data_IF_077473068768
#
_entry.id   IF_077473068768
#
_cell.length_a   1.000
_cell.length_b   1.000
_cell.length_c   1.000
_cell.angle_alpha   90.00
_cell.angle_beta   90.00
_cell.angle_gamma   90.00
#
_symmetry.space_group_name_H-M   'P 1'
#
loop_
_entity.id
_entity.type
_entity.pdbx_description
1 polymer ?
#
# COMPACT_ATOMS: atom_id res chain seq x y z
N UNK A 1 7.33 3.94 18.12
CA UNK A 1 5.75 4.65 18.21
C UNK A 1 5.37 5.36 16.95
N UNK A 2 6.47 6.38 16.54
CA UNK A 2 6.19 7.30 15.71
C UNK A 2 5.24 6.33 14.23
N UNK A 3 5.53 5.64 13.67
CA UNK A 3 5.00 4.65 12.97
C UNK A 3 3.06 4.86 12.90
N UNK A 4 2.63 4.99 14.05
CA UNK A 4 1.08 4.87 14.55
C UNK A 4 0.51 6.06 14.13
N UNK A 5 1.82 7.16 14.28
CA UNK A 5 1.24 8.29 14.20
C UNK A 5 0.97 8.70 12.43
N UNK A 6 1.72 7.95 11.77
CA UNK A 6 1.77 8.50 10.13
C UNK A 6 0.42 7.65 9.42
N UNK A 7 -0.10 6.58 10.24
CA UNK A 7 -1.57 6.26 9.52
C UNK A 7 -2.34 7.32 9.38
N UNK A 8 -3.24 8.03 10.66
CA UNK A 8 -4.13 8.12 10.52
C UNK A 8 -4.39 9.91 9.81
N UNK A 9 -2.56 10.29 9.54
CA UNK A 9 -2.46 11.58 9.17
C UNK A 9 -2.25 11.54 7.36
N UNK A 10 -1.99 10.04 6.85
CA UNK A 10 -2.26 9.69 5.35
C UNK A 10 -3.66 9.59 5.49
N UNK A 11 -4.43 9.19 5.86
CA UNK A 11 -5.90 8.79 5.87
C UNK A 11 -6.35 10.63 5.76
N UNK A 12 -6.00 11.03 7.21
CA UNK A 12 -6.91 12.31 6.99
C UNK A 12 -7.01 13.00 5.44
N UNK A 13 -5.22 13.24 4.56
CA UNK A 13 -4.82 14.22 3.96
C UNK A 13 -5.56 13.23 2.68
N UNK A 14 -5.74 11.64 2.56
CA UNK A 14 -6.27 11.32 1.37
C UNK A 14 -7.95 11.90 1.52
N UNK A 15 -8.62 11.54 2.35
CA UNK A 15 -9.83 12.18 2.67
C UNK A 15 -10.07 13.77 2.34
N UNK A 16 -9.26 14.81 3.10
CA UNK A 16 -9.50 16.39 2.40
C UNK A 16 -9.32 16.12 1.25
N UNK A 17 -8.67 15.34 0.29
CA UNK A 17 -8.19 15.07 -1.44
C UNK A 17 -9.38 14.26 -2.11
N UNK A 18 -10.47 14.14 -1.29
CA UNK A 18 -12.11 13.51 -1.48
C UNK A 18 -11.43 12.00 -2.44
N UNK A 19 -10.52 11.47 -1.88
CA UNK A 19 -10.15 9.77 -2.77
C UNK A 19 -10.67 9.19 -1.98
N UNK A 20 -11.59 8.33 -3.21
CA UNK A 20 -12.16 7.10 -3.12
C UNK A 20 -11.70 5.84 -2.22
N UNK A 21 -11.86 5.10 -1.47
CA UNK A 21 -11.00 4.46 -0.51
C UNK A 21 -9.74 4.85 0.00
N UNK A 22 -10.40 5.95 0.77
CA UNK A 22 -8.60 6.63 1.45
C UNK A 22 -7.46 5.65 2.12
N UNK A 23 -8.54 4.37 2.92
CA UNK A 23 -7.80 3.38 3.90
C UNK A 23 -6.88 2.57 2.91
N UNK A 24 -6.91 2.40 1.33
CA UNK A 24 -5.82 1.73 0.73
C UNK A 24 -4.34 2.67 0.57
N UNK A 25 -4.38 4.21 0.35
CA UNK A 25 -3.60 4.70 0.78
C UNK A 25 -2.29 4.28 1.94
N UNK A 26 -3.55 4.78 3.38
CA UNK A 26 -2.93 4.58 4.40
C UNK A 26 -2.36 3.02 4.59
N UNK A 27 -2.96 1.99 4.10
CA UNK A 27 -2.08 0.90 4.02
C UNK A 27 -1.02 0.31 3.78
N UNK A 28 -0.96 0.97 2.17
CA UNK A 28 0.54 1.44 1.48
C UNK A 28 1.20 2.31 2.07
N UNK A 29 1.01 3.19 2.59
CA UNK A 29 2.28 3.93 3.51
C UNK A 29 2.62 2.90 4.82
N UNK A 30 2.01 2.84 5.27
CA UNK A 30 2.43 1.98 6.88
C UNK A 30 3.38 0.18 6.13
N UNK A 31 2.48 -0.43 5.30
CA UNK A 31 3.29 -1.22 4.91
C UNK A 31 4.68 -1.06 4.50
N UNK A 32 4.80 0.13 3.84
CA UNK A 32 6.52 0.56 3.23
C UNK A 32 7.50 1.24 4.37
N UNK A 33 6.78 1.57 5.38
CA UNK A 33 7.79 1.81 6.39
C UNK A 33 8.40 1.28 7.08
N UNK A 34 9.63 1.48 7.19
CA UNK A 34 10.68 0.60 8.52
C UNK A 34 11.74 1.45 8.87
N UNK A 35 12.29 0.80 10.21
CA UNK A 35 13.46 1.38 10.44
C UNK A 35 14.85 1.72 9.47
N UNK A 36 14.91 1.06 8.21
CA UNK A 36 15.70 1.64 7.92
C UNK A 36 15.57 1.54 6.40
N UNK A 37 16.21 2.72 6.02
CA UNK A 37 16.32 3.13 4.49
C UNK A 37 15.91 1.73 3.28
N UNK A 38 17.26 0.99 3.23
CA UNK A 38 17.52 0.03 2.67
C UNK A 38 16.13 -1.42 2.79
N UNK A 39 15.79 -1.50 3.92
CA UNK A 39 14.48 -2.33 3.72
C UNK A 39 13.51 -1.61 3.27
N UNK A 40 13.18 -0.45 3.54
CA UNK A 40 12.06 0.30 2.82
C UNK A 40 12.15 0.61 1.52
N UNK A 41 13.36 0.62 0.78
CA UNK A 41 13.51 0.59 -0.91
C UNK A 41 13.42 -0.81 -1.62
N UNK A 42 13.46 -1.59 -0.53
CA UNK A 42 13.22 -3.54 -0.61
C UNK A 42 11.51 -3.35 -0.71
N UNK A 43 10.66 -2.70 0.11
CA UNK A 43 9.59 -3.39 -0.05
C UNK A 43 8.97 -2.45 -0.74
N UNK A 44 9.10 -1.39 -0.87
CA UNK A 44 8.37 -0.41 -1.78
C UNK A 44 8.59 -0.95 -3.30
N UNK A 45 9.99 -1.97 -4.05
CA UNK A 45 9.85 -2.31 -4.92
C UNK A 45 8.80 -3.68 -5.21
N UNK A 46 9.62 -4.61 -3.90
CA UNK A 46 8.47 -5.31 -3.94
C UNK A 46 7.15 -5.40 -3.89
N UNK A 47 6.30 -3.98 -2.93
CA UNK A 47 4.82 -3.75 -2.96
C UNK A 47 4.79 -3.65 -4.81
N UNK A 48 5.18 -2.67 -5.22
CA UNK A 48 5.26 -2.44 -6.93
C UNK A 48 5.39 -3.15 -7.92
N UNK A 49 6.14 -3.96 -7.86
CA UNK A 49 5.81 -5.80 -8.43
C UNK A 49 4.59 -6.48 -8.36
N UNK A 50 4.39 -6.70 -6.70
CA UNK A 50 3.80 -7.55 -6.21
C UNK A 50 2.04 -6.96 -6.91
N UNK A 51 2.58 -5.52 -6.75
CA UNK A 51 1.03 -4.54 -7.71
C UNK A 51 0.43 -5.23 -8.72
N UNK A 52 1.42 -4.72 -9.38
CA UNK A 52 1.62 -4.86 -11.07
C UNK A 52 1.36 -6.22 -11.54
N UNK A 53 1.78 -7.43 -10.98
CA UNK A 53 1.24 -8.67 -11.03
C UNK A 53 -0.11 -9.05 -10.58
N UNK A 54 -0.20 -8.92 -9.23
CA UNK A 54 -1.68 -8.66 -9.00
C UNK A 54 -2.86 -7.87 -9.72
N UNK A 55 -2.47 -7.16 -10.37
CA UNK A 55 -3.52 -6.19 -11.21
C UNK A 55 -3.79 -6.93 -12.53
N UNK A 56 -2.88 -7.82 -13.14
CA UNK A 56 -2.89 -8.35 -14.41
C UNK A 56 -3.36 -10.06 -14.05
N UNK A 57 -3.04 -10.61 -13.26
CA UNK A 57 -3.25 -11.75 -12.54
C UNK A 57 -5.48 -11.60 -12.39
N UNK A 58 -5.63 -10.73 -11.70
CA UNK A 58 -7.02 -10.56 -11.61
C UNK A 58 -7.21 -10.17 -12.46
N UNK A 59 -6.88 -8.91 -13.69
CA UNK A 59 -7.78 -8.73 -15.18
C UNK A 59 -8.12 -9.90 -15.86
N UNK A 60 -6.76 -10.91 -15.50
CA UNK A 60 -7.40 -11.91 -16.41
C UNK A 60 -8.15 -13.03 -16.17
N UNK A 61 -8.33 -13.14 -14.50
CA UNK A 61 -9.16 -13.96 -13.64
C UNK A 61 -10.72 -13.08 -13.99
N UNK A 62 -10.78 -12.10 -14.05
CA UNK A 62 -12.21 -11.00 -14.41
C UNK A 62 -12.83 -11.30 -15.65
N UNK A 63 -11.99 -11.51 -16.56
CA UNK A 63 -12.46 -11.73 -18.61
C UNK A 63 -12.75 -13.46 -18.11
N UNK A 64 -12.31 -13.95 -17.21
CA UNK A 64 -11.99 -15.82 -17.38
C UNK A 64 -13.42 -16.03 -16.64
N UNK A 65 -13.82 -15.75 -15.39
CA UNK A 65 -14.72 -16.21 -14.59
C UNK A 65 -16.03 -14.88 -14.63
N UNK A 66 -17.07 -15.65 -14.14
CA UNK A 66 -18.24 -14.62 -14.12
C UNK A 66 -18.45 -13.93 -12.96
N UNK A 67 -19.47 -13.02 -13.04
CA UNK A 67 -19.24 -12.02 -12.10
C UNK A 67 -19.73 -12.93 -10.74
N UNK A 68 -20.62 -13.82 -10.59
CA UNK A 68 -20.89 -14.40 -9.27
C UNK A 68 -19.63 -15.37 -8.02
N UNK A 69 -18.42 -15.48 -9.17
CA UNK A 69 -17.21 -16.07 -8.43
C UNK A 69 -16.41 -14.70 -7.73
N UNK A 70 -16.56 -13.62 -8.10
CA UNK A 70 -15.71 -12.72 -7.48
C UNK A 70 -15.57 -12.02 -6.36
N UNK A 71 -16.67 -12.38 -5.53
CA UNK A 71 -16.20 -12.64 -3.51
C UNK A 71 -15.42 -13.73 -3.01
N UNK A 72 -15.85 -14.61 -3.99
CA UNK A 72 -14.20 -15.76 -3.90
C UNK A 72 -13.08 -15.59 -3.81
N UNK A 73 -12.81 -14.55 -4.80
CA UNK A 73 -11.49 -14.35 -5.24
C UNK A 73 -11.13 -13.75 -4.56
N UNK A 74 -11.49 -12.63 -3.60
CA UNK A 74 -11.87 -11.67 -2.58
C UNK A 74 -11.48 -12.26 -1.29
N UNK A 75 -11.99 -13.67 -1.37
CA UNK A 75 -11.53 -14.57 0.11
C UNK A 75 -9.93 -15.18 -0.27
N UNK A 76 -10.07 -15.69 -1.34
CA UNK A 76 -8.61 -16.09 -1.43
C UNK A 76 -7.15 -15.47 -1.07
N UNK A 77 -8.02 -14.10 -1.74
CA UNK A 77 -6.90 -13.01 -1.62
C UNK A 77 -6.29 -12.73 0.00
N UNK A 78 -7.76 -12.24 0.71
CA UNK A 78 -7.35 -12.61 2.05
C UNK A 78 -6.36 -13.86 3.08
N UNK A 79 -6.98 -14.69 2.62
CA UNK A 79 -6.44 -16.02 3.07
C UNK A 79 -4.86 -16.08 2.60
N UNK A 80 -4.50 -16.07 1.38
CA UNK A 80 -3.14 -15.88 0.72
C UNK A 80 -2.11 -14.58 1.19
N UNK A 81 -3.03 -13.46 1.52
CA UNK A 81 -2.10 -12.65 2.18
C UNK A 81 -1.62 -13.20 3.96
N UNK A 82 -2.43 -13.87 4.34
CA UNK A 82 -2.20 -14.03 6.01
C UNK A 82 -0.83 -15.66 5.38
N UNK A 83 -1.30 -16.36 4.57
CA UNK A 83 -0.22 -17.77 4.44
C UNK A 83 0.77 -17.22 3.73
N UNK A 84 1.23 -16.02 3.30
CA UNK A 84 2.51 -15.34 2.54
C UNK A 84 3.51 -14.78 3.49
N UNK A 85 4.76 -15.46 3.32
CA UNK A 85 5.85 -15.36 4.09
C UNK A 85 6.49 -13.92 3.90
N UNK A 86 6.71 -14.23 2.03
CA UNK A 86 7.32 -13.21 1.45
C UNK A 86 6.30 -11.53 1.35
N UNK A 87 7.19 -10.69 1.57
CA UNK A 87 5.95 -9.39 1.24
C UNK A 87 5.91 -9.08 -0.41
N UNK A 88 6.57 -9.81 -1.26
CA UNK A 88 5.66 -9.61 -2.72
C UNK A 88 4.57 -10.59 -2.93
N UNK A 89 4.45 -11.42 -2.30
CA UNK A 89 3.05 -12.18 -2.38
C UNK A 89 2.34 -11.78 -1.65
N UNK A 90 2.29 -11.05 -0.60
CA UNK A 90 1.71 -10.44 0.28
C UNK A 90 0.54 -9.16 -0.45
N UNK A 91 1.29 -8.46 -1.24
CA UNK A 91 1.58 -7.49 -2.10
C UNK A 91 0.31 -7.71 -2.99
N UNK A 92 0.31 -9.03 -3.62
CA UNK A 92 -0.18 -9.43 -4.97
C UNK A 92 -1.34 -10.18 -4.50
N UNK A 93 -1.76 -10.80 -2.96
CA UNK A 93 -2.74 -11.19 -3.20
C UNK A 93 -3.47 -10.37 -1.66
N UNK A 94 -3.16 -9.30 -1.59
CA UNK A 94 -3.40 -7.99 -1.11
C UNK A 94 -4.32 -6.81 -2.38
N UNK A 95 -3.88 -6.94 -3.55
CA UNK A 95 -4.20 -6.69 -5.08
C UNK A 95 -5.47 -7.61 -4.93
N UNK A 96 -5.13 -8.85 -5.70
CA UNK A 96 -6.45 -9.77 -5.43
C UNK A 96 -7.97 -9.36 -4.98
N UNK A 97 -7.83 -9.17 -3.74
CA UNK A 97 -8.76 -8.73 -2.73
C UNK A 97 -9.19 -7.89 -2.85
N UNK A 98 -8.37 -6.45 -2.90
CA UNK A 98 -9.04 -5.32 -2.87
C UNK A 98 -9.81 -5.01 -4.08
N UNK A 99 -9.18 -5.61 -5.04
CA UNK A 99 -9.61 -5.15 -6.94
C UNK A 99 -11.08 -6.20 -6.85
N UNK A 100 -11.55 -7.26 -6.03
CA UNK A 100 -12.72 -8.02 -6.24
C UNK A 100 -13.57 -7.04 -5.48
N UNK A 101 -13.20 -6.82 -4.61
CA UNK A 101 -13.87 -5.94 -3.78
C UNK A 101 -14.53 -4.36 -4.07
N UNK A 102 -13.57 -3.70 -5.20
CA UNK A 102 -13.96 -2.77 -6.04
C UNK A 102 -14.36 -2.72 -7.02
N UNK A 103 -14.11 -4.10 -7.43
CA UNK A 103 -15.03 -3.98 -9.22
C UNK A 103 -16.40 -4.08 -9.06
N UNK A 104 -16.51 -4.73 -7.72
CA UNK A 104 -18.49 -4.48 -7.32
C UNK A 104 -18.90 -2.78 -7.77
N UNK A 105 -17.95 -2.31 -7.27
CA UNK A 105 -18.65 -0.90 -6.85
C UNK A 105 -18.13 0.02 -8.25
N UNK A 106 -17.13 -0.23 -8.66
CA UNK A 106 -16.48 0.93 -9.83
C UNK A 106 -15.97 0.19 -11.01
N UNK A 107 -16.26 -1.44 -11.27
CA UNK A 107 -15.75 -1.77 -12.15
C UNK A 107 -14.62 -2.02 -12.58
N UNK A 108 -14.19 -3.06 -13.36
CA UNK A 108 -12.84 -3.02 -13.65
C UNK A 108 -11.67 -2.21 -13.54
N UNK A 109 -12.04 -1.21 -14.48
CA UNK A 109 -11.27 -0.12 -14.82
C UNK A 109 -10.92 1.01 -13.67
N UNK A 110 -12.17 1.27 -12.81
CA UNK A 110 -12.18 2.18 -11.77
C UNK A 110 -11.81 1.05 -10.64
N UNK A 111 -11.30 0.05 -10.10
CA UNK A 111 -11.02 -0.10 -9.39
C UNK A 111 -9.67 0.14 -9.59
N UNK A 112 -9.00 -0.51 -11.27
CA UNK A 112 -7.51 -0.82 -11.10
C UNK A 112 -7.06 0.60 -11.25
N UNK A 113 -7.43 1.97 -11.53
CA UNK A 113 -7.26 2.94 -11.49
C UNK A 113 -7.15 3.45 -9.86
N UNK A 114 -7.90 3.06 -8.88
CA UNK A 114 -8.53 3.73 -7.42
C UNK A 114 -7.06 3.06 -7.06
N UNK A 115 -6.70 1.49 -7.59
CA UNK A 115 -6.00 0.98 -7.01
C UNK A 115 -4.13 1.11 -7.05
N UNK A 116 -3.89 1.70 -8.49
CA UNK A 116 -2.89 2.13 -8.80
C UNK A 116 -2.43 3.62 -8.14
N UNK A 117 -3.35 4.58 -8.42
CA UNK A 117 -3.31 5.65 -7.39
C UNK A 117 -3.14 5.47 -6.22
N UNK A 118 -4.02 5.37 -4.83
CA UNK A 118 -3.54 5.48 -3.90
C UNK A 118 -2.73 4.29 -3.52
N UNK A 119 -1.86 3.44 -4.35
CA UNK A 119 -0.34 2.65 -4.04
C UNK A 119 0.41 3.57 -3.94
N UNK A 120 0.30 4.55 -5.57
CA UNK A 120 1.51 5.45 -5.63
C UNK A 120 1.36 6.69 -4.37
N UNK A 121 0.28 7.02 -4.17
CA UNK A 121 0.47 8.30 -3.22
C UNK A 121 0.72 7.46 -2.19
N UNK A 122 0.27 6.72 -1.60
CA UNK A 122 0.70 5.83 0.11
C UNK A 122 2.21 5.95 -0.77
N UNK A 123 3.14 4.98 -0.77
CA UNK A 123 4.34 5.32 -1.38
C UNK A 123 4.99 6.26 -1.40
N UNK A 124 4.78 7.10 -2.06
CA UNK A 124 5.41 8.90 -2.47
C UNK A 124 5.17 9.18 -0.94
N UNK A 125 3.62 9.09 -0.26
CA UNK A 125 3.83 9.86 1.22
C UNK A 125 4.95 9.19 2.20
N UNK A 126 4.96 7.74 2.05
CA UNK A 126 5.66 7.12 2.96
C UNK A 126 7.43 7.34 2.94
N UNK A 127 7.81 7.89 1.24
CA UNK A 127 9.21 8.64 1.18
C UNK A 127 9.65 9.51 1.33
N UNK A 128 8.44 10.56 1.07
CA UNK A 128 8.55 11.53 1.75
C UNK A 128 8.84 12.00 3.55
N UNK A 129 7.70 11.00 4.10
CA UNK A 129 7.95 11.31 5.35
C UNK A 129 8.95 10.68 6.51
N UNK A 130 9.44 9.39 5.32
CA UNK A 130 11.04 8.94 6.09
C UNK A 130 12.02 10.14 5.67
N UNK A 131 12.11 11.01 4.51
CA UNK A 131 13.10 11.48 4.16
C UNK A 131 12.92 12.59 5.43
N UNK A 132 11.73 13.41 5.60
CA UNK A 132 11.91 14.45 6.81
C UNK A 132 12.12 14.26 7.53
N UNK A 133 11.60 13.11 8.27
CA UNK A 133 11.93 12.33 9.68
C UNK A 133 13.11 12.29 9.52
N UNK A 134 14.02 11.23 8.55
CA UNK A 134 15.18 11.30 9.00
C UNK A 134 16.27 12.59 8.92
N UNK A 135 15.87 13.31 8.38
CA UNK A 135 16.91 14.81 8.46
C UNK A 135 16.62 15.31 9.42
N UNK A 136 15.33 15.30 10.60
CA UNK A 136 15.05 15.91 11.30
C UNK A 136 15.64 15.58 12.88
N UNK A 137 15.98 14.16 12.66
CA UNK A 137 16.71 13.35 13.43
C UNK A 137 17.72 13.49 13.57
N UNK A 138 18.90 13.63 12.08
CA UNK A 138 20.18 13.87 12.21
C UNK A 138 20.34 15.04 12.97
N UNK A 139 19.49 16.09 12.54
CA UNK A 139 20.14 17.25 12.84
C UNK A 139 19.81 17.23 14.27
N UNK A 140 19.07 16.75 15.33
CA UNK A 140 18.91 16.36 16.98
C UNK A 140 19.98 15.81 17.30
N UNK A 141 20.35 14.76 16.59
CA UNK A 141 21.68 14.18 17.12
C UNK A 141 23.07 15.10 16.98
N UNK A 142 22.87 15.34 15.92
CA UNK A 142 24.10 16.35 15.68
C UNK A 142 24.28 17.93 16.56
N UNK A 143 23.34 18.27 17.13
CA UNK A 143 22.75 19.03 17.98
C UNK A 143 23.00 18.80 19.35
N UNK A 144 23.14 17.91 19.80
CA UNK A 144 23.63 17.27 21.62
C UNK A 144 24.41 16.23 21.37
N UNK A 145 25.51 15.69 20.31
CA UNK A 145 26.66 16.14 20.05
C UNK A 145 27.66 17.23 20.11
N UNK A 146 27.51 18.26 19.65
CA UNK A 146 28.19 19.69 19.87
C UNK A 146 27.46 20.30 21.23
N UNK A 147 26.63 19.83 22.03
CA UNK A 147 26.41 20.37 23.25
C UNK A 147 27.40 19.58 24.71
N UNK A 148 27.76 18.56 24.08
CA UNK A 148 28.69 17.76 24.82
C UNK A 148 30.18 18.06 25.26
#
# INVERSE_FOLDING_TARGET
SDVYKIQPLVLCIAQLCNMPRAMWAGIAAMSAILPFMEDMQYRVKKRIVGNIAGVICFTVLYFLLPPSIYAYIGIIGGIGVGLSAQYGWQAVFNTFGALAIAAESYGLKGAVSLRVIQNVFGVVFALVFCAVFYRIMSVKVSVKEKAV
#
